data_IF_385811182822
#
_entry.id   IF_385811182822
#
_cell.length_a   1.000
_cell.length_b   1.000
_cell.length_c   1.000
_cell.angle_alpha   90.00
_cell.angle_beta   90.00
_cell.angle_gamma   90.00
#
_symmetry.space_group_name_H-M   'P 1'
#
loop_
_entity.id
_entity.type
_entity.pdbx_description
1 polymer ?
#
# COMPACT_ATOMS: atom_id res chain seq x y z
N UNK A 1 -19.92 -6.33 -18.91
CA UNK A 1 -19.73 -6.32 -17.17
C UNK A 1 -20.29 -4.77 -16.90
N UNK A 2 -21.65 -4.89 -16.26
CA UNK A 2 -22.20 -3.26 -16.31
C UNK A 2 -21.60 -2.87 -14.82
N UNK A 3 -20.88 -1.12 -15.58
CA UNK A 3 -20.43 -0.56 -14.36
C UNK A 3 -22.05 0.24 -13.71
N UNK A 4 -21.96 -0.19 -12.50
CA UNK A 4 -23.23 0.75 -11.50
C UNK A 4 -22.54 1.81 -10.59
N UNK A 5 -23.48 2.75 -10.98
CA UNK A 5 -23.10 3.72 -10.31
C UNK A 5 -22.39 3.19 -8.38
N UNK A 6 -21.65 3.61 -7.37
CA UNK A 6 -21.92 3.16 -6.27
C UNK A 6 -22.58 3.39 -5.24
N UNK A 7 -22.79 4.99 -5.84
CA UNK A 7 -23.70 5.36 -4.34
C UNK A 7 -24.83 5.88 -5.11
N UNK A 8 -26.25 5.38 -4.69
CA UNK A 8 -27.39 5.82 -5.73
C UNK A 8 -28.19 6.65 -4.73
N UNK A 9 -27.93 6.86 -3.47
CA UNK A 9 -28.73 7.97 -2.26
C UNK A 9 -27.79 7.82 -1.04
N UNK A 10 -28.33 8.43 -0.18
CA UNK A 10 -27.83 8.80 1.43
C UNK A 10 -27.59 7.19 2.03
N UNK A 11 -28.66 6.64 1.54
CA UNK A 11 -28.76 5.15 2.90
C UNK A 11 -27.44 4.00 2.01
N UNK A 12 -27.53 4.05 0.77
CA UNK A 12 -26.50 2.90 0.17
C UNK A 12 -24.90 3.89 0.39
N UNK A 13 -24.86 5.28 0.91
CA UNK A 13 -23.56 5.48 1.09
C UNK A 13 -23.45 6.12 2.94
N UNK A 14 -24.36 5.75 3.84
CA UNK A 14 -24.16 5.29 5.31
C UNK A 14 -24.04 3.82 5.07
N UNK A 15 -24.25 3.25 4.77
CA UNK A 15 -24.63 1.73 4.84
C UNK A 15 -22.80 0.97 4.17
N UNK A 16 -22.49 1.84 3.26
CA UNK A 16 -20.75 1.93 2.92
C UNK A 16 -19.62 2.05 4.00
N UNK A 17 -20.26 3.62 4.56
CA UNK A 17 -19.23 3.71 5.35
C UNK A 17 -19.36 2.82 6.89
N UNK A 18 -20.36 2.73 7.30
CA UNK A 18 -20.49 1.78 8.47
C UNK A 18 -20.52 0.12 8.14
N UNK A 19 -20.11 -0.34 7.05
CA UNK A 19 -19.57 -1.54 6.76
C UNK A 19 -17.90 -1.63 6.08
N UNK A 20 -17.50 -0.85 6.23
CA UNK A 20 -15.67 -0.43 5.52
C UNK A 20 -14.94 0.46 6.61
N UNK A 21 -15.26 1.17 7.56
CA UNK A 21 -14.99 2.17 8.14
C UNK A 21 -13.74 1.62 9.19
N UNK A 22 -14.34 0.64 10.31
CA UNK A 22 -13.67 -0.15 11.03
C UNK A 22 -12.27 -0.73 10.38
N UNK A 23 -12.81 -1.48 9.00
CA UNK A 23 -11.51 -2.46 8.55
C UNK A 23 -10.49 -1.15 8.12
N UNK A 24 -10.83 -0.36 7.31
CA UNK A 24 -10.47 0.71 6.96
C UNK A 24 -9.33 1.14 7.57
N UNK A 25 -9.90 1.75 8.85
CA UNK A 25 -9.55 2.58 10.00
C UNK A 25 -8.10 1.96 10.37
N UNK A 26 -8.54 0.30 10.67
CA UNK A 26 -7.58 -0.84 11.53
C UNK A 26 -6.13 -0.86 10.09
N UNK A 27 -6.65 -1.01 8.88
CA UNK A 27 -5.87 -0.88 8.06
C UNK A 27 -4.70 0.22 7.71
N UNK A 28 -5.36 1.82 7.72
CA UNK A 28 -4.74 3.03 8.17
C UNK A 28 -3.53 2.88 9.10
N UNK A 29 -3.81 2.51 10.34
CA UNK A 29 -3.77 2.80 11.82
C UNK A 29 -2.25 1.58 11.56
N UNK A 30 -2.63 0.41 11.59
CA UNK A 30 -1.45 -1.04 11.15
C UNK A 30 -0.68 0.00 10.35
N UNK A 31 -0.71 0.76 9.08
CA UNK A 31 0.13 1.36 8.23
C UNK A 31 0.82 2.95 8.59
N UNK A 32 0.44 3.71 9.31
CA UNK A 32 0.94 4.87 9.97
C UNK A 32 1.47 5.00 11.25
N UNK A 33 0.87 3.89 12.18
CA UNK A 33 1.17 3.92 13.46
C UNK A 33 0.31 5.05 14.38
N UNK A 34 -0.39 6.08 14.00
CA UNK A 34 -1.24 6.43 14.87
C UNK A 34 -2.65 6.72 14.44
N UNK A 35 -3.58 6.30 15.57
CA UNK A 35 -4.93 6.02 15.40
C UNK A 35 -5.84 7.33 14.70
N UNK A 36 -5.34 8.65 15.01
CA UNK A 36 -6.21 9.78 14.88
C UNK A 36 -6.01 9.86 13.67
N UNK A 37 -4.63 10.23 12.55
CA UNK A 37 -4.69 9.85 11.42
C UNK A 37 -5.16 9.26 10.95
N UNK A 38 -5.46 7.82 11.52
CA UNK A 38 -5.90 7.08 10.19
C UNK A 38 -7.50 7.18 10.57
N UNK A 39 -8.24 7.80 11.09
CA UNK A 39 -9.34 8.17 11.06
C UNK A 39 -9.84 9.14 10.15
N UNK A 40 -9.19 10.47 10.44
CA UNK A 40 -9.20 11.29 9.58
C UNK A 40 -8.53 11.04 8.12
N UNK A 41 -7.89 10.08 7.77
CA UNK A 41 -7.68 9.61 6.04
C UNK A 41 -8.62 8.47 5.88
N UNK A 42 -9.67 7.96 6.47
CA UNK A 42 -10.95 7.08 6.18
C UNK A 42 -11.72 8.23 6.28
N UNK A 43 -11.66 9.04 7.40
CA UNK A 43 -12.94 10.30 7.24
C UNK A 43 -12.78 11.08 5.70
N UNK A 44 -11.76 11.51 5.20
CA UNK A 44 -11.80 11.93 4.39
C UNK A 44 -11.36 11.14 2.68
N UNK A 45 -11.47 9.73 3.40
CA UNK A 45 -11.55 8.95 2.17
C UNK A 45 -13.24 8.78 1.88
N UNK A 46 -14.09 8.52 2.85
CA UNK A 46 -15.95 9.03 2.33
C UNK A 46 -16.41 10.19 1.99
N UNK A 47 -15.32 11.33 2.81
CA UNK A 47 -16.12 12.67 1.78
C UNK A 47 -15.33 12.64 0.41
N UNK A 48 -14.37 12.37 0.01
CA UNK A 48 -14.35 12.57 -1.49
C UNK A 48 -15.32 11.36 -2.00
N UNK A 49 -15.31 10.39 -1.81
CA UNK A 49 -16.09 9.20 -2.37
C UNK A 49 -17.39 10.14 -2.60
N UNK A 50 -18.02 10.46 -1.44
CA UNK A 50 -19.29 11.29 -1.57
C UNK A 50 -19.10 12.38 -2.42
N UNK A 51 -17.93 13.51 -2.29
CA UNK A 51 -18.39 14.53 -3.16
C UNK A 51 -18.09 13.97 -4.79
N UNK A 52 -17.43 13.30 -4.95
CA UNK A 52 -17.46 12.31 -6.34
C UNK A 52 -18.11 11.26 -7.06
N UNK A 53 -19.31 11.48 -5.90
CA UNK A 53 -20.43 9.66 -6.07
C UNK A 53 -21.16 9.86 -7.44
N UNK A 54 -21.45 11.32 -8.40
CA UNK A 54 -21.78 11.01 -9.44
C UNK A 54 -21.09 10.83 -10.55
N UNK A 55 -19.46 10.91 -10.38
CA UNK A 55 -19.04 10.87 -11.62
C UNK A 55 -17.76 9.09 -11.64
N UNK A 56 -18.28 9.15 -9.81
CA UNK A 56 -17.22 7.60 -9.99
C UNK A 56 -17.69 6.61 -10.75
N UNK A 57 -17.35 5.95 -11.50
CA UNK A 57 -17.87 4.20 -11.80
C UNK A 57 -17.07 2.79 -11.76
N UNK A 58 -17.42 2.02 -10.34
CA UNK A 58 -16.59 1.16 -10.00
C UNK A 58 -16.78 -0.02 -10.95
N UNK A 59 -15.56 -0.63 -11.37
CA UNK A 59 -15.77 -1.76 -12.25
C UNK A 59 -15.30 -3.23 -11.24
N UNK A 60 -15.89 -3.44 -10.75
CA UNK A 60 -15.26 -4.81 -9.90
C UNK A 60 -16.21 -4.63 -8.35
N UNK A 61 -15.63 -5.30 -7.22
CA UNK A 61 -15.75 -5.15 -5.97
C UNK A 61 -15.63 -3.71 -5.85
N UNK A 62 -16.15 -3.31 -4.94
CA UNK A 62 -15.93 -1.83 -4.28
C UNK A 62 -15.09 -2.00 -3.37
N UNK A 63 -15.30 -2.77 -2.32
CA UNK A 63 -14.37 -3.25 -1.56
C UNK A 63 -12.61 -2.91 -1.91
N UNK A 64 -12.23 -3.16 -2.85
CA UNK A 64 -10.85 -2.82 -4.23
C UNK A 64 -10.76 -1.34 -4.10
N UNK A 65 -11.89 -0.76 -4.85
CA UNK A 65 -11.61 0.70 -4.70
C UNK A 65 -11.54 1.20 -3.44
N UNK A 66 -12.19 0.99 -2.71
CA UNK A 66 -11.86 1.56 -1.32
C UNK A 66 -10.39 1.40 -0.49
N UNK A 67 -9.83 0.08 -0.97
CA UNK A 67 -8.59 -0.58 -0.29
C UNK A 67 -7.68 0.66 -1.54
N UNK A 68 -7.63 1.00 -2.91
CA UNK A 68 -6.51 1.59 -3.62
C UNK A 68 -7.00 2.61 -3.25
N UNK A 69 -8.05 3.69 -3.05
CA UNK A 69 -8.03 4.82 -2.70
C UNK A 69 -7.49 5.29 -1.22
N UNK A 70 -7.53 4.35 -0.10
CA UNK A 70 -6.80 4.46 0.88
C UNK A 70 -5.22 4.13 1.07
N UNK A 71 -4.90 3.82 0.37
CA UNK A 71 -3.44 3.39 -0.41
C UNK A 71 -2.95 4.54 -1.00
N UNK A 72 -3.93 5.48 -1.58
CA UNK A 72 -2.99 6.49 -2.29
C UNK A 72 -3.08 7.79 -1.04
N UNK A 73 -4.06 7.68 -0.50
CA UNK A 73 -4.67 9.02 0.79
C UNK A 73 -3.24 8.31 1.87
N UNK A 74 -2.58 7.26 1.80
CA UNK A 74 -2.03 6.78 3.03
C UNK A 74 -0.08 7.24 2.48
N UNK A 75 0.41 7.13 0.94
CA UNK A 75 1.18 7.30 0.14
C UNK A 75 1.25 8.82 0.37
N UNK A 76 0.13 9.42 -0.20
CA UNK A 76 0.14 11.11 0.35
C UNK A 76 0.45 11.65 1.81
N UNK A 77 -0.03 10.93 2.87
CA UNK A 77 0.11 11.12 4.20
C UNK A 77 1.82 10.89 4.32
N UNK A 78 2.74 10.07 3.95
CA UNK A 78 3.83 9.84 4.17
C UNK A 78 4.79 11.09 3.11
N UNK A 79 4.17 10.91 1.98
CA UNK A 79 4.96 12.11 1.02
C UNK A 79 4.83 13.90 1.94
N UNK A 80 3.65 13.96 2.59
CA UNK A 80 3.36 15.51 3.20
C UNK A 80 4.41 15.23 4.32
N UNK A 81 4.70 14.19 5.36
CA UNK A 81 5.30 13.62 5.91
C UNK A 81 6.97 14.25 6.05
N UNK A 82 7.31 13.40 5.01
CA UNK A 82 8.65 13.63 4.53
C UNK A 82 8.84 15.15 3.90
N UNK A 83 8.19 15.14 3.08
CA UNK A 83 8.37 17.45 2.61
C UNK A 83 8.09 18.11 4.21
N UNK A 84 7.66 17.86 5.02
CA UNK A 84 7.54 18.85 6.28
C UNK A 84 8.99 18.04 7.23
N UNK A 85 9.57 17.27 6.87
CA UNK A 85 10.65 16.78 7.57
C UNK A 85 11.78 17.27 6.79
N UNK A 86 11.76 17.57 5.66
CA UNK A 86 12.49 17.90 4.83
C UNK A 86 12.88 19.35 4.91
N UNK A 87 11.79 20.13 4.90
CA UNK A 87 11.69 21.51 5.57
C UNK A 87 12.08 21.73 6.57
N UNK A 88 11.57 21.16 7.60
CA UNK A 88 12.22 21.13 9.01
C UNK A 88 13.97 20.67 9.28
N UNK A 89 14.46 20.05 8.28
CA UNK A 89 15.63 19.84 8.78
C UNK A 89 16.34 20.94 7.44
N UNK A 90 15.64 21.56 6.70
CA UNK A 90 16.32 22.28 6.42
C UNK A 90 16.34 23.88 7.22
N UNK A 91 15.30 24.20 7.97
CA UNK A 91 15.05 24.99 8.59
C UNK A 91 15.78 25.10 9.92
N UNK A 92 15.72 23.93 10.05
CA UNK A 92 17.06 22.89 11.99
C UNK A 92 18.41 23.26 11.49
N UNK A 93 19.32 23.93 10.45
CA UNK A 93 20.72 23.55 9.58
C UNK A 93 21.63 24.26 10.98
N UNK A 94 20.84 24.60 12.42
CA UNK A 94 21.88 25.12 13.28
C UNK A 94 22.11 23.47 14.53
N UNK A 95 22.69 22.92 14.31
CA UNK A 95 24.03 22.26 15.21
C UNK A 95 23.77 20.55 15.53
N UNK A 96 22.67 19.84 15.14
CA UNK A 96 22.41 18.31 16.12
C UNK A 96 21.85 17.36 15.47
N UNK A 97 21.31 18.24 14.24
CA UNK A 97 20.59 16.71 12.92
C UNK A 97 21.75 15.39 12.83
N UNK A 98 22.75 15.87 12.65
CA UNK A 98 23.83 15.58 11.53
C UNK A 98 23.91 13.71 11.62
N UNK A 99 23.48 13.13 12.71
CA UNK A 99 23.94 11.80 13.63
C UNK A 99 22.41 11.01 13.32
N UNK A 100 21.51 11.36 13.60
CA UNK A 100 19.95 10.79 13.46
C UNK A 100 19.57 10.68 11.94
N UNK A 101 20.13 11.65 11.29
CA UNK A 101 19.17 11.67 9.25
C UNK A 101 20.27 10.88 8.71
N UNK A 102 21.53 10.81 9.11
CA UNK A 102 22.34 9.55 8.43
C UNK A 102 21.93 8.45 8.79
N UNK A 103 22.03 7.83 10.22
CA UNK A 103 21.96 6.77 11.04
C UNK A 103 20.76 6.23 10.04
N UNK A 104 18.90 7.00 9.78
CA UNK A 104 17.77 6.98 8.84
C UNK A 104 17.98 6.75 7.78
N UNK A 105 18.70 7.16 6.98
CA UNK A 105 19.33 6.80 5.68
C UNK A 105 20.04 5.83 5.39
N UNK A 106 20.58 5.53 6.41
CA UNK A 106 21.81 4.15 6.44
C UNK A 106 20.58 3.03 6.49
N UNK A 107 19.85 3.51 7.41
CA UNK A 107 18.62 2.14 7.58
C UNK A 107 17.85 1.90 6.53
N UNK A 108 17.40 2.94 5.84
CA UNK A 108 16.65 3.09 4.77
C UNK A 108 17.23 2.64 3.44
N UNK A 109 18.36 2.45 3.39
CA UNK A 109 18.83 2.34 2.61
C UNK A 109 19.96 1.05 2.43
N UNK A 110 19.79 0.13 3.53
CA UNK A 110 20.20 -0.87 4.30
C UNK A 110 18.77 -1.71 3.76
N UNK A 111 17.73 -1.25 3.98
CA UNK A 111 16.54 -2.26 3.90
C UNK A 111 16.00 -2.26 2.35
N UNK A 112 16.41 -1.37 1.67
CA UNK A 112 15.71 -1.38 0.05
C UNK A 112 16.74 -2.20 -0.71
N UNK A 113 18.34 -2.01 -0.02
CA UNK A 113 19.24 -3.15 -0.90
C UNK A 113 19.28 -4.38 -0.39
N UNK A 114 18.79 -4.98 0.47
CA UNK A 114 18.45 -6.01 1.31
C UNK A 114 17.02 -6.89 0.31
N UNK A 115 16.04 -5.58 -0.03
CA UNK A 115 14.79 -6.00 -0.67
C UNK A 115 15.25 -5.91 -2.15
N UNK A 116 15.92 -5.16 -2.69
CA UNK A 116 16.47 -5.64 -4.28
C UNK A 116 17.52 -6.76 -4.18
N UNK A 117 18.39 -7.39 -3.79
CA UNK A 117 18.92 -8.19 -2.94
C UNK A 117 17.56 -9.41 -3.97
N UNK A 118 16.96 -9.90 -2.75
CA UNK A 118 15.55 -10.66 -2.50
C UNK A 118 15.09 -10.48 -3.95
N UNK A 119 14.78 -9.13 -4.42
CA UNK A 119 13.96 -9.79 -5.80
C UNK A 119 14.87 -9.79 -6.85
N UNK A 120 15.83 -9.35 -6.95
CA UNK A 120 17.15 -10.30 -7.73
C UNK A 120 16.94 -11.96 -8.41
N UNK A 121 16.70 -12.19 -7.18
CA UNK A 121 16.80 -13.60 -7.23
C UNK A 121 15.43 -14.26 -7.49
N UNK A 122 14.29 -13.82 -7.64
CA UNK A 122 12.80 -14.25 -7.67
C UNK A 122 13.07 -14.22 -9.19
N UNK A 123 12.22 -15.45 -9.71
CA UNK A 123 11.96 -15.60 -11.26
C UNK A 123 11.79 -14.74 -11.87
N UNK A 124 12.00 -14.61 -13.46
CA UNK A 124 11.86 -13.60 -14.15
C UNK A 124 10.33 -13.34 -14.14
N UNK A 125 9.35 -13.76 -13.87
CA UNK A 125 8.51 -14.09 -14.58
C UNK A 125 7.85 -13.41 -13.06
N UNK A 126 8.08 -13.55 -12.04
CA UNK A 126 7.71 -12.77 -10.63
C UNK A 126 7.96 -11.41 -10.61
N UNK A 127 8.98 -11.38 -11.35
CA UNK A 127 9.75 -9.84 -11.08
C UNK A 127 9.02 -9.24 -11.81
N UNK A 128 8.46 -9.51 -13.15
CA UNK A 128 7.62 -8.91 -13.95
C UNK A 128 6.54 -8.47 -13.52
N UNK A 129 5.84 -9.21 -13.00
CA UNK A 129 4.59 -9.27 -12.01
C UNK A 129 4.35 -8.37 -10.99
N UNK A 130 5.71 -8.66 -10.25
CA UNK A 130 5.94 -7.27 -9.01
C UNK A 130 5.83 -6.10 -9.34
N UNK A 131 6.81 -5.81 -10.57
CA UNK A 131 7.05 -4.49 -11.05
C UNK A 131 5.69 -4.12 -11.30
N UNK A 132 4.94 -4.26 -12.53
CA UNK A 132 3.32 -4.61 -12.82
C UNK A 132 2.58 -4.07 -11.87
N UNK A 133 2.45 -4.58 -10.84
CA UNK A 133 1.87 -4.38 -9.11
C UNK A 133 2.42 -3.16 -8.48
N UNK A 134 3.64 -2.68 -8.86
CA UNK A 134 4.13 -1.79 -8.12
C UNK A 134 3.61 -0.56 -9.25
N UNK A 135 3.52 -0.39 -10.02
CA UNK A 135 2.46 0.35 -11.46
C UNK A 135 1.17 0.40 -11.38
N UNK A 136 1.04 -0.08 -10.25
CA UNK A 136 -0.69 -0.14 -9.70
C UNK A 136 -1.72 -0.91 -10.91
N UNK A 137 -1.33 -1.69 -11.19
CA UNK A 137 -1.77 -2.72 -12.79
C UNK A 137 -2.37 -3.80 -11.81
N UNK A 138 -3.68 -3.60 -12.40
CA UNK A 138 -4.74 -5.07 -11.70
C UNK A 138 -4.13 -6.61 -11.85
N UNK A 139 -4.78 -7.44 -11.51
CA UNK A 139 -3.95 -9.04 -11.81
C UNK A 139 -4.58 -9.40 -13.37
N UNK A 140 -5.76 -8.37 -13.90
CA UNK A 140 -6.57 -9.08 -14.95
C UNK A 140 -5.13 -7.97 -16.19
N UNK A 141 -5.21 -7.01 -15.53
CA UNK A 141 -3.96 -5.90 -16.89
C UNK A 141 -2.60 -6.98 -16.77
N UNK A 142 -2.24 -7.34 -15.37
CA UNK A 142 -0.87 -8.13 -15.70
C UNK A 142 -1.26 -9.13 -16.65
N UNK A 143 -2.25 -10.46 -16.56
CA UNK A 143 -2.70 -11.28 -17.13
C UNK A 143 -2.18 -11.12 -18.72
N UNK A 144 -3.27 -10.09 -18.90
CA UNK A 144 -3.10 -9.56 -20.40
C UNK A 144 -1.67 -9.35 -21.13
N UNK A 145 -1.11 -8.50 -19.85
CA UNK A 145 0.57 -7.89 -20.21
C UNK A 145 1.21 -8.96 -20.47
N UNK A 146 1.07 -9.80 -19.74
CA UNK A 146 1.73 -11.24 -19.80
C UNK A 146 1.56 -12.41 -20.68
N UNK A 147 0.59 -12.26 -21.23
CA UNK A 147 -0.23 -13.88 -22.12
C UNK A 147 -0.45 -14.47 -21.09
N UNK A 148 -0.86 -14.83 -19.87
CA UNK A 148 -1.00 -15.68 -18.88
C UNK A 148 -2.52 -15.75 -18.67
N UNK A 149 -2.89 -16.69 -18.06
CA UNK A 149 -4.51 -16.60 -16.94
C UNK A 149 -4.32 -15.57 -15.66
N UNK A 150 -5.27 -15.07 -15.37
CA UNK A 150 -5.66 -14.26 -14.22
C UNK A 150 -5.37 -15.02 -13.34
N UNK A 151 -6.11 -16.71 -13.25
CA UNK A 151 -5.93 -17.37 -12.23
C UNK A 151 -4.02 -17.52 -12.03
N UNK A 152 -3.25 -17.52 -13.59
CA UNK A 152 -1.78 -17.86 -13.15
C UNK A 152 -0.62 -16.82 -11.97
N UNK A 153 -1.51 -15.73 -12.90
CA UNK A 153 -0.97 -14.57 -12.05
C UNK A 153 -1.02 -14.26 -10.73
N UNK A 154 -2.39 -14.63 -10.05
CA UNK A 154 -2.17 -15.19 -8.43
C UNK A 154 -1.55 -15.63 -7.83
N UNK A 155 -1.44 -16.86 -8.93
CA UNK A 155 -0.74 -18.04 -8.09
C UNK A 155 0.60 -17.62 -7.96
N UNK A 156 1.31 -16.77 -9.18
CA UNK A 156 2.79 -16.64 -9.17
C UNK A 156 2.61 -15.26 -8.06
N UNK A 157 1.84 -14.65 -7.93
CA UNK A 157 1.82 -13.80 -6.84
C UNK A 157 1.91 -14.27 -5.61
N UNK A 158 1.21 -15.07 -5.32
CA UNK A 158 1.20 -15.72 -3.82
C UNK A 158 2.42 -16.71 -3.32
N UNK A 159 2.72 -17.14 -4.90
CA UNK A 159 4.32 -17.50 -4.47
C UNK A 159 5.22 -17.06 -4.53
N UNK A 160 5.45 -15.99 -5.04
CA UNK A 160 6.62 -14.79 -4.78
C UNK A 160 6.29 -14.16 -3.20
N UNK A 161 5.05 -13.99 -2.80
CA UNK A 161 5.30 -13.65 -1.58
C UNK A 161 5.67 -14.33 -0.46
N UNK A 162 5.62 -15.76 -0.68
CA UNK A 162 5.72 -16.76 -0.01
C UNK A 162 7.43 -17.04 -0.15
N UNK A 163 8.23 -17.04 -1.31
CA UNK A 163 9.66 -17.04 -1.10
C UNK A 163 10.12 -15.64 -0.65
N UNK A 164 9.72 -14.37 -1.01
CA UNK A 164 10.04 -12.98 -0.44
C UNK A 164 10.32 -13.11 1.08
N UNK A 165 9.12 -13.79 1.55
CA UNK A 165 8.99 -14.35 3.39
C UNK A 165 9.85 -15.19 3.70
N UNK A 166 9.98 -16.24 2.96
CA UNK A 166 11.59 -17.30 3.47
C UNK A 166 12.41 -16.52 3.62
N UNK A 167 12.94 -16.21 2.29
CA UNK A 167 14.56 -15.86 1.75
C UNK A 167 14.70 -14.35 3.35
N UNK A 168 13.83 -13.69 3.35
CA UNK A 168 13.90 -12.57 4.25
C UNK A 168 14.22 -13.28 5.90
N UNK A 169 13.17 -14.36 5.86
CA UNK A 169 13.45 -15.01 7.63
C UNK A 169 14.49 -15.60 7.81
N UNK A 170 15.17 -16.13 6.66
CA UNK A 170 16.38 -16.89 6.76
C UNK A 170 17.48 -16.10 6.67
N UNK A 171 17.52 -15.02 5.73
CA UNK A 171 18.72 -14.28 6.23
C UNK A 171 18.93 -13.46 7.15
N UNK A 172 17.56 -12.83 7.70
CA UNK A 172 17.26 -11.79 8.62
C UNK A 172 16.23 -12.08 9.76
N UNK A 173 16.37 -13.16 10.79
CA UNK A 173 15.64 -13.70 11.49
C UNK A 173 15.21 -12.04 12.78
N UNK A 174 15.76 -11.28 12.77
CA UNK A 174 16.21 -10.27 14.07
C UNK A 174 14.48 -9.34 12.98
N UNK A 175 14.20 -9.74 11.45
CA UNK A 175 13.28 -8.82 11.15
C UNK A 175 11.83 -9.64 11.16
N UNK A 176 11.84 -10.92 11.05
CA UNK A 176 10.95 -12.08 11.10
C UNK A 176 9.63 -11.47 11.77
N UNK A 177 10.15 -10.98 13.25
CA UNK A 177 8.81 -10.46 14.20
C UNK A 177 8.47 -8.53 13.55
N UNK A 178 9.17 -7.96 13.33
CA UNK A 178 8.55 -7.01 12.25
C UNK A 178 8.20 -7.00 10.94
N UNK A 179 8.51 -8.14 9.84
CA UNK A 179 8.33 -8.18 8.93
C UNK A 179 6.91 -8.96 8.58
N UNK A 180 6.73 -9.68 9.38
CA UNK A 180 4.94 -10.46 9.20
C UNK A 180 4.38 -9.72 9.17
N UNK A 181 4.38 -8.11 10.10
CA UNK A 181 3.34 -7.00 10.02
C UNK A 181 3.75 -6.18 8.62
N UNK A 182 4.94 -5.69 8.61
CA UNK A 182 5.21 -5.43 6.65
C UNK A 182 5.08 -6.09 5.64
N UNK A 183 5.03 -7.03 5.32
CA UNK A 183 4.55 -7.90 4.34
C UNK A 183 2.77 -8.56 4.39
N UNK A 184 2.33 -8.43 4.84
CA UNK A 184 0.79 -8.35 5.85
C UNK A 184 0.26 -6.95 5.13
N UNK A 185 1.49 -5.73 5.21
CA UNK A 185 0.85 -4.63 5.05
C UNK A 185 1.08 -5.16 3.15
N UNK A 186 1.47 -5.59 2.27
CA UNK A 186 1.76 -5.35 1.08
C UNK A 186 1.13 -6.71 0.50
N UNK A 187 0.28 -7.59 1.09
CA UNK A 187 -0.70 -8.44 0.52
C UNK A 187 -2.28 -8.36 1.04
N UNK A 188 -2.05 -7.51 1.88
CA UNK A 188 -3.82 -7.05 1.78
C UNK A 188 -3.76 -6.01 0.40
N UNK A 189 -3.97 -6.94 -0.65
CA UNK A 189 -4.28 -6.51 -2.27
C UNK A 189 -5.87 -7.56 -2.29
#
# INVERSE_FOLDING_TARGET
MKSKLLIKDISDFEMLVNTHTNKLTQTAFLKIGNLQDAEDLVQDLFINLWIKRESIVVHGPVYNYLHVSLRNKIMNYFAKAKLRQDVKNRLAVNLEVVDLSLVNLLIEKDLNTLFSEILNELPDHMQKIFKLRNEDFTLKEIAVALGLAEQTVKGYSAEMHRRIKAMLIERHPEFARSLTVMLSFLLIK
#
